data_IF_799950223011
#
_entry.id   IF_799950223011
#
_cell.length_a   1.000
_cell.length_b   1.000
_cell.length_c   1.000
_cell.angle_alpha   90.00
_cell.angle_beta   90.00
_cell.angle_gamma   90.00
#
_symmetry.space_group_name_H-M   'P 1'
#
loop_
_entity.id
_entity.type
_entity.pdbx_description
1 polymer ?
#
# COMPACT_ATOMS: atom_id res chain seq x y z
N UNK A 1 -0.94 24.38 -5.31
CA UNK A 1 -1.05 22.99 -4.57
C UNK A 1 -2.43 22.85 -3.91
N UNK A 2 -3.38 22.02 -4.71
CA UNK A 2 -4.51 21.47 -4.06
C UNK A 2 -4.30 20.70 -2.76
N UNK A 3 -4.56 20.36 -1.53
CA UNK A 3 -4.17 19.98 -0.36
C UNK A 3 -5.71 18.84 -0.32
N UNK A 4 -5.91 17.80 -0.41
CA UNK A 4 -7.10 16.90 -0.30
C UNK A 4 -7.61 17.37 1.58
N UNK A 5 -8.34 17.58 1.69
CA UNK A 5 -8.41 17.43 3.46
C UNK A 5 -8.50 15.89 4.06
N UNK A 6 -7.59 16.10 4.79
CA UNK A 6 -7.51 15.21 5.15
C UNK A 6 -7.54 15.02 6.80
N UNK A 7 -8.39 13.53 7.25
CA UNK A 7 -9.29 13.38 8.45
C UNK A 7 -7.80 13.50 9.59
N UNK A 8 -7.77 13.51 10.50
CA UNK A 8 -6.59 13.19 11.46
C UNK A 8 -7.13 10.88 11.87
N UNK A 9 -5.86 10.66 11.95
CA UNK A 9 -6.05 9.31 12.24
C UNK A 9 -6.47 8.42 11.09
N UNK A 10 -6.17 8.34 9.97
CA UNK A 10 -6.79 8.27 8.50
C UNK A 10 -5.48 7.16 7.78
N UNK A 11 -5.18 6.12 8.60
CA UNK A 11 -3.84 5.28 7.78
C UNK A 11 -4.54 4.73 6.62
N UNK A 12 -5.79 4.49 7.59
CA UNK A 12 -7.08 3.19 6.54
C UNK A 12 -7.20 3.66 5.13
N UNK A 13 -7.27 5.08 4.82
CA UNK A 13 -7.61 5.96 3.81
C UNK A 13 -6.33 6.45 3.13
N UNK A 14 -5.19 6.23 3.43
CA UNK A 14 -3.85 6.52 2.89
C UNK A 14 -3.17 5.13 2.28
N UNK A 15 -3.87 5.19 0.73
CA UNK A 15 -3.66 4.17 0.00
C UNK A 15 -1.94 3.39 -0.30
N UNK A 16 -0.81 4.55 0.03
CA UNK A 16 0.59 4.47 -0.02
C UNK A 16 0.40 2.86 1.15
N UNK A 17 -0.06 3.02 2.43
CA UNK A 17 -0.14 2.11 3.59
C UNK A 17 -0.53 0.61 2.76
N UNK A 18 -2.08 0.45 1.68
CA UNK A 18 -1.67 -0.33 0.91
C UNK A 18 -0.79 -0.90 0.04
N UNK A 19 -0.40 -0.11 -0.87
CA UNK A 19 1.26 -0.45 -1.71
C UNK A 19 2.27 -0.93 -0.87
N UNK A 20 2.29 -0.42 0.25
CA UNK A 20 3.31 -1.00 1.33
C UNK A 20 2.93 -2.69 1.54
N UNK A 21 1.96 -2.47 1.93
CA UNK A 21 1.36 -4.19 1.78
C UNK A 21 1.80 -4.88 0.35
N UNK A 22 1.26 -4.73 -0.67
CA UNK A 22 1.69 -5.50 -1.69
C UNK A 22 3.07 -5.56 -1.82
N UNK A 23 4.30 -4.58 -1.35
CA UNK A 23 5.49 -4.90 -1.59
C UNK A 23 6.01 -5.65 -0.86
N UNK A 24 5.27 -5.55 0.81
CA UNK A 24 5.49 -6.85 1.71
C UNK A 24 5.27 -8.22 1.31
N UNK A 25 4.33 -8.11 0.45
CA UNK A 25 3.71 -9.48 0.33
C UNK A 25 4.40 -9.98 -1.17
N UNK A 26 5.14 -9.15 -2.08
CA UNK A 26 6.13 -9.75 -2.93
C UNK A 26 7.38 -10.14 -2.51
N UNK A 27 8.26 -8.97 -1.43
CA UNK A 27 9.22 -9.49 -0.75
C UNK A 27 8.75 -10.82 0.47
N UNK A 28 8.22 -11.13 0.84
CA UNK A 28 8.06 -12.64 1.47
C UNK A 28 8.04 -13.51 0.25
N UNK A 29 7.77 -13.15 -0.77
CA UNK A 29 7.42 -14.24 -1.59
C UNK A 29 8.22 -14.32 -2.39
N UNK A 30 9.50 -13.24 -2.82
CA UNK A 30 10.56 -13.41 -3.19
C UNK A 30 11.39 -13.90 -2.47
N UNK A 31 11.75 -13.93 -0.88
CA UNK A 31 12.50 -13.86 -0.48
C UNK A 31 12.47 -16.19 -0.35
N UNK A 32 11.42 -16.53 -0.61
CA UNK A 32 11.13 -18.04 -0.61
C UNK A 32 12.44 -19.04 -1.84
N UNK A 33 12.92 -18.14 -2.58
CA UNK A 33 14.02 -18.45 -3.65
C UNK A 33 15.12 -18.00 -2.90
N UNK A 34 15.35 -17.47 -1.30
CA UNK A 34 16.31 -16.65 -0.98
C UNK A 34 16.83 -15.67 -0.83
N UNK A 35 16.94 -15.16 0.51
CA UNK A 35 17.18 -13.76 1.34
C UNK A 35 18.41 -12.82 0.78
N UNK A 36 18.22 -11.68 0.15
CA UNK A 36 19.06 -10.94 -0.28
C UNK A 36 19.93 -10.67 1.31
N UNK A 37 21.63 -10.98 0.70
CA UNK A 37 22.08 -10.93 2.03
C UNK A 37 22.95 -9.78 1.86
N UNK A 38 22.87 -8.44 1.31
CA UNK A 38 23.52 -7.06 1.42
C UNK A 38 22.45 -6.39 1.31
N UNK A 39 22.64 -5.24 1.65
CA UNK A 39 21.81 -4.02 1.94
C UNK A 39 21.19 -3.14 0.26
N UNK A 40 22.73 -3.28 -0.56
CA UNK A 40 22.10 -3.24 -1.65
C UNK A 40 21.22 -4.00 -2.85
N UNK A 41 21.86 -5.64 -2.31
CA UNK A 41 20.93 -6.29 -3.14
C UNK A 41 19.25 -5.88 -2.44
N UNK A 42 18.77 -5.91 -1.12
CA UNK A 42 17.63 -5.52 -1.07
C UNK A 42 17.22 -4.27 -1.47
N UNK A 43 17.62 -3.26 -1.23
CA UNK A 43 17.46 -1.99 -2.11
C UNK A 43 17.13 -2.41 -3.65
N UNK A 44 17.77 -2.79 -4.11
CA UNK A 44 17.49 -3.52 -5.62
C UNK A 44 16.15 -4.80 -6.01
N UNK A 45 16.01 -5.74 -4.70
CA UNK A 45 14.91 -6.08 -5.24
C UNK A 45 13.05 -5.03 -4.54
N UNK A 46 13.85 -4.44 -3.43
CA UNK A 46 12.91 -3.36 -3.52
C UNK A 46 11.77 -2.11 -4.68
N UNK A 47 13.25 -2.15 -5.02
CA UNK A 47 13.17 -1.50 -6.55
C UNK A 47 12.39 -1.82 -7.59
N UNK A 48 13.01 -3.37 -7.84
CA UNK A 48 12.49 -4.09 -8.80
C UNK A 48 11.01 -4.58 -8.50
N UNK A 49 10.27 -4.57 -7.40
CA UNK A 49 8.77 -4.63 -6.76
C UNK A 49 8.01 -3.44 -6.83
N UNK A 50 8.82 -2.64 -6.87
CA UNK A 50 8.06 -1.10 -6.97
C UNK A 50 7.78 -0.99 -7.96
N UNK A 51 9.08 -1.27 -9.22
CA UNK A 51 8.25 -1.05 -10.93
C UNK A 51 7.61 -1.82 -11.49
N UNK A 52 7.38 -3.42 -10.50
CA UNK A 52 6.62 -4.05 -11.22
C UNK A 52 5.04 -3.83 -10.63
N UNK A 53 4.37 -2.79 -9.92
CA UNK A 53 3.17 -2.51 -9.57
C UNK A 53 2.61 -2.07 -10.95
N UNK A 54 1.67 -2.34 -11.68
CA UNK A 54 1.22 -2.38 -12.42
C UNK A 54 0.16 -0.82 -12.48
N UNK A 55 0.07 -0.21 -13.51
CA UNK A 55 -1.24 0.93 -13.19
C UNK A 55 -2.37 0.51 -12.92
N UNK A 56 -2.80 -0.79 -13.53
CA UNK A 56 -3.92 -1.44 -13.39
C UNK A 56 -4.11 -1.48 -11.53
N UNK A 57 -2.99 -1.96 -11.10
CA UNK A 57 -3.07 -2.22 -9.64
C UNK A 57 -3.43 -1.00 -8.96
N UNK A 58 -2.67 0.35 -8.82
CA UNK A 58 -2.78 1.47 -8.92
C UNK A 58 -3.86 2.13 -9.08
N UNK A 59 -5.07 1.86 -10.37
CA UNK A 59 -6.30 1.85 -10.15
C UNK A 59 -7.00 1.38 -9.75
N UNK A 60 -7.18 -0.12 -9.35
CA UNK A 60 -8.38 -0.48 -8.47
C UNK A 60 -7.82 0.17 -7.11
N UNK A 61 -6.98 0.38 -6.71
CA UNK A 61 -6.51 1.45 -5.59
C UNK A 61 -7.18 2.10 -5.22
N UNK A 62 -7.52 3.30 -6.39
CA UNK A 62 -8.47 4.04 -6.76
C UNK A 62 -9.62 4.18 -6.74
N UNK A 63 -9.94 2.97 -7.07
CA UNK A 63 -11.07 2.76 -7.45
C UNK A 63 -11.88 2.16 -6.24
N UNK A 64 -11.04 1.76 -5.56
CA UNK A 64 -11.79 1.21 -3.62
C UNK A 64 -11.93 2.34 -2.92
N UNK A 65 -11.02 3.29 -2.61
CA UNK A 65 -11.05 4.52 -2.20
C UNK A 65 -12.80 4.92 -1.84
N UNK A 66 -13.54 5.45 -2.35
CA UNK A 66 -14.98 5.59 -1.92
C UNK A 66 -15.34 4.39 -0.54
N UNK A 67 -14.71 3.12 -1.07
CA UNK A 67 -15.48 2.33 -0.33
C UNK A 67 -14.69 2.16 1.51
N UNK A 68 -13.27 2.49 1.06
CA UNK A 68 -12.57 2.62 2.62
C UNK A 68 -13.11 3.98 2.69
N UNK A 69 -13.31 4.84 2.47
CA UNK A 69 -14.24 6.07 3.30
C UNK A 69 -15.20 6.23 3.98
N UNK A 70 -16.14 5.23 3.13
CA UNK A 70 -17.63 4.74 3.77
C UNK A 70 -17.45 3.63 4.79
N UNK A 71 -16.41 3.30 5.00
CA UNK A 71 -16.30 2.02 6.44
C UNK A 71 -15.60 2.53 7.30
N UNK A 72 -14.41 4.03 7.16
CA UNK A 72 -14.40 4.67 7.97
C UNK A 72 -15.12 5.60 8.71
N UNK A 73 -16.39 6.04 7.94
CA UNK A 73 -17.30 7.00 8.17
C UNK A 73 -18.77 5.82 9.21
N UNK A 74 -18.90 4.51 8.90
CA UNK A 74 -19.41 3.78 9.13
C UNK A 74 -18.71 3.18 10.99
N UNK A 75 -17.65 3.32 10.62
CA UNK A 75 -17.02 3.39 11.98
C UNK A 75 -16.94 4.37 12.92
N UNK A 76 -17.37 5.39 12.92
CA UNK A 76 -17.59 6.43 13.53
C UNK A 76 -16.11 6.80 13.40
N UNK A 77 -14.77 7.18 12.55
CA UNK A 77 -13.84 7.13 12.72
C UNK A 77 -12.82 5.85 13.27
N UNK A 78 -13.42 5.06 13.69
CA UNK A 78 -12.92 4.00 14.10
C UNK A 78 -12.07 3.09 13.01
N UNK A 79 -10.74 2.19 13.59
CA UNK A 79 -10.30 1.08 12.46
C UNK A 79 -11.08 0.41 11.80
N UNK A 80 -11.02 0.21 10.71
CA UNK A 80 -11.38 -0.27 9.63
C UNK A 80 -10.78 -1.68 8.75
N UNK A 81 -11.49 -2.71 8.28
CA UNK A 81 -10.60 -4.02 7.50
C UNK A 81 -9.54 -3.43 6.65
N UNK A 82 -9.36 -2.17 6.05
CA UNK A 82 -8.63 -1.36 5.42
C UNK A 82 -7.31 -1.11 5.40
#
# INVERSE_FOLDING_TARGET
>A
LYKLPWPESSEDLNPIETIWCIMNDRLFAANWNGQPQTVEATQELIMKIWNEISKDELWRLVESLPEHTEAVIAAGRGHTKY
#
